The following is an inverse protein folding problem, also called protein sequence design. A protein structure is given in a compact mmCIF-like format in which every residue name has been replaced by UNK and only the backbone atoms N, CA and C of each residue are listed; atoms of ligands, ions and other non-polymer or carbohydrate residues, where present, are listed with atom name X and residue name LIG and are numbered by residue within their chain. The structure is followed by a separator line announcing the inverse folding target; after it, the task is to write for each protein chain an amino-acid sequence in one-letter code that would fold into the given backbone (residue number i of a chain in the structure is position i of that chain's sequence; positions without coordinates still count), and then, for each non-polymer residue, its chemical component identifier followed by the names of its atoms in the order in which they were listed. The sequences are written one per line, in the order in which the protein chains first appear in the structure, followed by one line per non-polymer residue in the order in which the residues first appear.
data_IF_645404517382
#
_entry.id   IF_645404517382
#
_cell.length_a   1.000
_cell.length_b   1.000
_cell.length_c   1.000
_cell.angle_alpha   90.00
_cell.angle_beta   90.00
_cell.angle_gamma   90.00
#
_symmetry.space_group_name_H-M   'P 1'
#
loop_
_entity.id
_entity.type
_entity.pdbx_description
1 polymer ?
#
# COMPACT_ATOMS: atom_id res chain seq x y z
N UNK A 1 -27.42 20.84 7.68
CA UNK A 1 -27.46 22.29 7.66
C UNK A 1 -25.88 22.09 6.23
N UNK A 2 -25.09 21.19 6.74
CA UNK A 2 -23.76 21.45 5.99
C UNK A 2 -23.68 21.16 4.78
N UNK A 3 -24.71 20.20 4.28
CA UNK A 3 -24.79 19.88 2.57
C UNK A 3 -25.78 21.22 2.29
N UNK A 4 -26.30 22.24 2.84
CA UNK A 4 -27.15 23.37 2.10
C UNK A 4 -25.74 24.47 2.28
N UNK A 5 -24.59 24.27 1.90
CA UNK A 5 -23.94 25.82 2.47
C UNK A 5 -22.78 25.47 1.71
N UNK A 6 -22.78 23.60 1.06
CA UNK A 6 -21.34 23.61 0.14
C UNK A 6 -21.99 24.31 -1.00
N UNK A 7 -20.41 25.32 -1.48
CA UNK A 7 -20.39 26.15 -2.32
C UNK A 7 -20.31 27.49 -2.10
N UNK A 8 -20.69 27.68 -1.02
CA UNK A 8 -20.88 29.42 -0.58
C UNK A 8 -19.69 29.71 -0.15
N UNK A 9 -19.18 31.00 -0.35
CA UNK A 9 -17.93 31.69 -0.60
C UNK A 9 -17.86 32.34 1.34
N UNK A 10 -16.92 31.73 1.89
CA UNK A 10 -17.00 31.71 3.12
C UNK A 10 -16.10 32.83 3.92
N UNK A 11 -15.40 33.34 2.99
CA UNK A 11 -14.61 34.49 2.36
C UNK A 11 -15.40 35.76 2.86
N UNK A 12 -16.77 35.67 2.43
CA UNK A 12 -17.53 36.98 3.01
C UNK A 12 -17.80 37.40 4.32
N UNK A 13 -17.54 35.88 4.85
CA UNK A 13 -18.12 36.33 6.11
C UNK A 13 -16.77 35.48 7.43
N UNK A 14 -16.32 36.54 7.95
CA UNK A 14 -14.96 36.75 8.41
C UNK A 14 -15.81 35.48 9.94
N UNK A 15 -16.48 35.63 10.44
CA UNK A 15 -17.23 34.73 11.30
C UNK A 15 -17.20 33.60 11.11
N UNK A 16 -17.51 33.22 10.30
CA UNK A 16 -17.94 31.50 9.54
C UNK A 16 -16.44 30.88 9.39
N UNK A 17 -15.20 31.97 9.62
CA UNK A 17 -14.20 30.99 9.22
C UNK A 17 -13.89 29.52 10.51
N UNK A 18 -14.46 29.96 11.56
CA UNK A 18 -14.21 28.82 12.41
C UNK A 18 -15.30 27.66 11.49
N UNK A 19 -16.44 27.80 10.95
CA UNK A 19 -16.94 26.74 10.40
C UNK A 19 -16.68 25.91 9.15
N UNK A 20 -16.08 27.08 8.75
CA UNK A 20 -15.30 26.83 7.48
C UNK A 20 -13.93 25.77 8.11
N UNK A 21 -13.12 26.26 8.80
CA UNK A 21 -11.88 25.22 9.16
C UNK A 21 -12.73 23.86 9.59
N UNK A 22 -13.46 23.98 10.44
CA UNK A 22 -14.22 22.50 11.03
C UNK A 22 -14.59 21.37 9.91
N UNK A 23 -15.17 22.40 8.78
CA UNK A 23 -15.45 21.56 7.69
C UNK A 23 -14.48 20.97 6.63
N UNK A 24 -13.56 21.70 6.83
CA UNK A 24 -12.28 21.30 6.28
C UNK A 24 -11.54 20.57 6.96
N UNK A 25 -11.32 20.08 7.92
CA UNK A 25 -10.89 19.41 9.02
C UNK A 25 -11.96 17.96 8.67
N UNK A 26 -12.83 17.65 8.55
CA UNK A 26 -13.81 16.74 8.61
C UNK A 26 -13.25 16.07 7.44
N UNK A 27 -13.40 16.97 6.19
CA UNK A 27 -12.91 16.85 4.66
C UNK A 27 -11.88 16.40 4.44
N UNK A 28 -10.83 16.87 4.91
CA UNK A 28 -9.04 16.75 4.21
C UNK A 28 -8.60 16.26 5.24
N UNK A 29 -9.04 16.06 6.57
CA UNK A 29 -7.93 15.82 7.73
C UNK A 29 -8.15 14.79 8.27
N UNK A 30 -9.49 14.24 8.28
CA UNK A 30 -10.16 13.25 8.97
C UNK A 30 -9.94 11.95 8.25
N UNK A 31 -9.29 10.76 8.56
CA UNK A 31 -9.68 9.95 8.01
C UNK A 31 -10.34 8.59 8.44
N UNK A 32 -11.26 8.32 8.46
CA UNK A 32 -12.03 7.08 9.13
C UNK A 32 -11.63 5.70 8.37
N UNK A 33 -10.97 4.80 8.85
CA UNK A 33 -10.86 3.74 8.70
C UNK A 33 -11.67 2.48 9.45
N UNK A 34 -12.52 1.60 8.89
CA UNK A 34 -12.98 1.08 9.04
C UNK A 34 -11.89 -0.72 9.41
N UNK A 35 -12.35 -1.75 10.16
CA UNK A 35 -11.55 -2.64 10.46
C UNK A 35 -11.00 -3.26 9.24
N UNK A 36 -11.73 -3.15 8.14
CA UNK A 36 -11.71 -4.13 7.03
C UNK A 36 -11.23 -3.19 5.89
N UNK A 37 -10.68 -2.06 6.00
CA UNK A 37 -10.08 -0.64 5.25
C UNK A 37 -9.18 -0.94 5.20
N UNK A 38 -8.48 -1.36 3.57
CA UNK A 38 -7.38 -1.13 3.09
C UNK A 38 -6.46 0.05 3.57
N UNK A 39 -5.78 0.81 4.76
CA UNK A 39 -5.55 2.14 4.86
C UNK A 39 -4.59 2.73 3.56
N UNK A 40 -3.81 1.67 3.17
CA UNK A 40 -2.42 2.11 2.53
C UNK A 40 -1.70 0.53 1.45
N UNK A 41 -1.46 1.21 0.53
CA UNK A 41 -0.83 -0.20 -0.65
C UNK A 41 0.78 -0.40 -0.30
N UNK A 42 0.99 -0.65 0.34
CA UNK A 42 1.97 -0.81 1.23
C UNK A 42 3.48 0.08 0.34
N UNK A 43 3.22 1.09 -0.26
CA UNK A 43 4.51 1.48 -1.45
C UNK A 43 5.57 1.93 0.05
N UNK A 44 6.04 1.82 0.51
CA UNK A 44 7.37 1.62 1.83
C UNK A 44 7.48 0.46 1.99
N UNK A 45 7.42 -0.75 1.62
CA UNK A 45 7.87 -2.18 1.22
C UNK A 45 8.64 -2.57 0.22
N UNK A 46 8.30 -1.30 -0.71
CA UNK A 46 9.09 -1.61 -2.58
C UNK A 46 10.42 -0.87 -2.01
N UNK A 47 10.77 0.24 -0.89
CA UNK A 47 11.89 1.23 -1.56
C UNK A 47 12.00 0.75 0.56
N UNK A 48 11.47 0.41 0.89
CA UNK A 48 12.21 0.54 2.64
C UNK A 48 13.18 -0.33 2.76
N UNK A 49 13.89 -0.26 3.92
CA UNK A 49 14.80 -1.05 4.89
C UNK A 49 13.48 -1.91 5.68
N UNK A 50 13.82 -3.49 4.83
CA UNK A 50 12.60 -4.39 5.52
C UNK A 50 13.33 -4.48 6.99
N UNK A 51 14.79 -4.78 7.05
CA UNK A 51 15.18 -4.53 8.50
C UNK A 51 14.52 -4.01 9.58
N UNK A 52 14.22 -2.84 9.53
CA UNK A 52 13.88 -2.00 10.26
C UNK A 52 12.08 -2.12 10.51
N UNK A 53 11.44 -2.28 9.59
CA UNK A 53 10.22 -2.55 9.26
C UNK A 53 10.02 -3.89 10.64
N UNK A 54 11.02 -5.11 10.14
CA UNK A 54 11.01 -6.46 10.92
C UNK A 54 11.35 -6.27 12.55
N UNK A 55 12.21 -5.38 12.73
CA UNK A 55 12.29 -4.58 14.02
C UNK A 55 11.66 -3.77 14.81
N UNK A 56 10.70 -3.49 14.18
CA UNK A 56 9.47 -2.13 14.54
C UNK A 56 8.25 -3.35 14.92
N UNK A 57 7.89 -4.36 13.99
CA UNK A 57 7.03 -5.54 14.23
C UNK A 57 7.27 -6.38 15.82
N UNK A 58 8.62 -6.67 15.60
CA UNK A 58 8.76 -7.55 16.45
C UNK A 58 8.73 -6.95 17.94
N UNK A 59 9.04 -5.99 17.67
CA UNK A 59 8.61 -4.52 18.71
C UNK A 59 7.62 -4.71 19.48
N UNK A 60 6.79 -4.69 18.41
CA UNK A 60 5.03 -4.41 18.82
C UNK A 60 4.29 -5.93 19.01
N UNK A 61 5.21 -7.13 18.93
CA UNK A 61 4.84 -8.14 19.72
C UNK A 61 4.24 -8.98 18.80
N UNK A 62 4.81 -9.14 17.33
CA UNK A 62 4.08 -9.52 16.17
C UNK A 62 5.33 -11.27 16.52
N UNK A 63 6.36 -11.02 16.87
CA UNK A 63 7.37 -12.02 16.89
C UNK A 63 7.75 -12.08 15.68
N UNK A 64 7.69 -11.44 14.37
CA UNK A 64 8.25 -11.28 13.24
C UNK A 64 9.52 -10.74 13.47
N UNK A 65 10.67 -11.87 13.01
CA UNK A 65 12.06 -11.21 13.17
C UNK A 65 12.77 -10.96 11.78
N UNK A 66 12.24 -11.28 10.65
CA UNK A 66 12.73 -11.26 9.49
C UNK A 66 11.67 -10.91 8.47
N UNK A 67 11.73 -9.90 7.05
CA UNK A 67 10.89 -9.85 6.24
C UNK A 67 11.71 -9.54 5.18
N UNK A 68 11.40 -10.88 3.82
CA UNK A 68 11.99 -10.62 2.47
C UNK A 68 10.89 -10.23 1.22
N UNK A 69 11.35 -10.01 0.28
CA UNK A 69 10.65 -9.83 -0.88
C UNK A 69 10.75 -11.30 -2.26
N UNK A 70 9.74 -11.92 -2.12
CA UNK A 70 10.39 -13.11 -3.25
C UNK A 70 9.20 -12.78 -4.50
N UNK A 71 10.07 -13.30 -5.63
CA UNK A 71 9.48 -13.78 -6.60
C UNK A 71 8.45 -14.61 -6.82
N UNK A 72 7.14 -14.32 -7.46
CA UNK A 72 6.05 -15.17 -7.32
C UNK A 72 5.84 -15.41 -9.30
N UNK A 73 5.68 -16.78 -9.36
CA UNK A 73 5.49 -17.03 -10.85
C UNK A 73 4.07 -17.03 -11.41
N UNK A 74 4.23 -16.56 -12.62
CA UNK A 74 3.03 -15.53 -13.29
C UNK A 74 2.02 -16.43 -13.10
N UNK A 75 2.30 -18.16 -13.26
CA UNK A 75 0.42 -19.09 -13.18
C UNK A 75 0.17 -18.68 -12.06
N UNK A 76 0.85 -18.84 -10.72
CA UNK A 76 0.33 -18.72 -9.50
C UNK A 76 -0.53 -17.44 -9.81
N UNK A 77 0.14 -16.43 -9.73
CA UNK A 77 -0.86 -15.14 -9.86
C UNK A 77 -2.23 -15.13 -10.78
N UNK A 78 -2.27 -16.12 -12.12
CA UNK A 78 -3.23 -15.99 -13.07
C UNK A 78 -4.19 -17.07 -12.33
N UNK A 79 -4.17 -17.76 -11.62
CA UNK A 79 -4.78 -18.64 -10.63
C UNK A 79 -5.81 -17.99 -9.73
N UNK A 80 -4.65 -16.90 -9.11
CA UNK A 80 -5.35 -15.72 -7.70
C UNK A 80 -6.19 -15.27 -8.59
N UNK A 81 -5.96 -14.14 -9.43
CA UNK A 81 -6.51 -13.17 -10.11
C UNK A 81 -7.03 -13.36 -11.65
N UNK A 82 -8.59 -12.74 -11.94
CA UNK A 82 -9.08 -13.04 -13.03
C UNK A 82 -7.94 -12.46 -14.00
N UNK A 83 -8.02 -13.28 -15.63
CA UNK A 83 -7.14 -12.62 -16.56
C UNK A 83 -7.28 -11.85 -16.96
N UNK A 84 -8.70 -10.73 -17.01
CA UNK A 84 -9.10 -9.46 -17.56
C UNK A 84 -8.14 -8.56 -16.48
N UNK A 85 -8.09 -8.54 -15.45
CA UNK A 85 -7.63 -7.99 -14.24
C UNK A 85 -5.83 -8.02 -14.57
N UNK A 86 -5.19 -9.36 -14.63
CA UNK A 86 -4.03 -9.11 -15.26
C UNK A 86 -3.61 -8.27 -16.25
N UNK A 87 -4.66 -8.63 -17.10
CA UNK A 87 -3.98 -7.78 -18.45
C UNK A 87 -4.23 -6.76 -18.29
N UNK A 88 -5.07 -5.93 -17.74
CA UNK A 88 -5.01 -4.62 -17.15
C UNK A 88 -3.93 -4.29 -16.48
N UNK A 89 -3.42 -4.88 -16.01
CA UNK A 89 -2.39 -4.34 -15.01
C UNK A 89 -1.40 -4.57 -15.89
N UNK A 90 -0.87 -5.34 -16.63
CA UNK A 90 0.13 -5.51 -17.84
C UNK A 90 -0.24 -4.31 -18.48
N UNK A 91 -1.11 -3.84 -19.10
CA UNK A 91 -1.48 -2.94 -19.98
C UNK A 91 -0.96 -1.38 -19.58
N UNK A 92 -1.45 -1.64 -18.09
CA UNK A 92 -1.08 -0.09 -17.36
C UNK A 92 0.39 -0.20 -17.29
N UNK A 93 1.26 -1.03 -16.84
CA UNK A 93 2.25 -0.85 -16.71
C UNK A 93 3.09 -0.83 -17.86
N UNK A 94 2.68 -1.38 -19.09
CA UNK A 94 3.65 -1.13 -20.32
C UNK A 94 3.20 0.50 -21.04
N UNK A 95 2.21 1.00 -20.48
CA UNK A 95 1.80 2.17 -21.29
C UNK A 95 2.95 2.99 -20.15
N UNK A 96 2.70 2.82 -18.64
CA UNK A 96 3.52 3.66 -18.12
C UNK A 96 5.15 3.65 -18.11
N UNK A 97 5.59 2.52 -18.54
CA UNK A 97 7.15 2.39 -19.13
C UNK A 97 7.61 3.07 -20.21
N UNK A 98 6.36 3.03 -21.32
CA UNK A 98 7.11 4.04 -22.15
C UNK A 98 6.72 5.39 -22.04
N UNK A 99 6.35 5.75 -20.89
CA UNK A 99 6.15 7.19 -20.95
C UNK A 99 7.40 7.31 -19.63
N UNK A 100 8.08 6.76 -18.95
CA UNK A 100 8.67 6.67 -18.02
C UNK A 100 10.05 7.01 -18.54
N UNK A 101 10.65 5.93 -20.00
CA UNK A 101 11.44 5.96 -20.80
C UNK A 101 12.01 7.01 -21.74
N UNK A 102 10.94 8.17 -21.37
CA UNK A 102 11.42 9.27 -22.21
C UNK A 102 11.69 10.52 -20.68
N UNK A 103 11.53 10.00 -19.81
CA UNK A 103 12.14 11.46 -18.31
C UNK A 103 12.49 10.75 -17.32
N UNK A 104 12.71 9.20 -16.98
CA UNK A 104 13.47 8.97 -15.86
C UNK A 104 13.70 7.90 -15.68
N UNK A 105 15.07 7.37 -14.58
CA UNK A 105 15.09 5.90 -14.83
C UNK A 105 14.81 5.30 -13.81
N UNK A 106 13.29 5.58 -13.38
CA UNK A 106 12.31 4.89 -12.53
C UNK A 106 11.72 4.03 -13.27
N UNK A 107 11.61 2.06 -12.74
CA UNK A 107 11.11 1.55 -13.40
C UNK A 107 9.39 1.39 -12.91
N UNK A 108 8.09 1.41 -13.92
CA UNK A 108 7.03 1.79 -13.45
C UNK A 108 6.86 0.18 -12.29
N UNK A 109 5.63 0.67 -11.32
CA UNK A 109 5.54 -0.20 -10.54
C UNK A 109 3.88 -0.42 -10.36
N UNK A 110 3.13 -1.26 -10.18
CA UNK A 110 1.72 -1.21 -9.94
C UNK A 110 1.47 -2.42 -8.85
N UNK A 111 0.50 -1.99 -7.39
CA UNK A 111 0.75 -2.89 -6.45
C UNK A 111 -0.62 -3.19 -6.35
N UNK A 112 -1.02 -4.95 -6.17
CA UNK A 112 -2.46 -5.36 -6.20
C UNK A 112 -2.87 -5.82 -4.71
N UNK A 113 -3.58 -5.71 -4.05
CA UNK A 113 -3.47 -5.42 -3.08
C UNK A 113 -5.04 -6.02 -2.87
N UNK A 114 -4.93 -7.11 -1.97
CA UNK A 114 -6.40 -7.75 -1.29
C UNK A 114 -6.35 -7.28 0.40
N UNK A 115 -6.77 -8.40 1.27
CA UNK A 115 -6.75 -7.77 2.47
C UNK A 115 -5.14 -8.38 3.06
N UNK A 116 -5.46 -9.40 2.45
CA UNK A 116 -4.15 -10.66 2.82
C UNK A 116 -3.61 -11.10 1.76
N UNK A 117 -3.46 -10.42 0.88
CA UNK A 117 -2.88 -10.70 -0.27
C UNK A 117 -2.07 -8.96 -0.72
N UNK A 118 -0.72 -9.77 -1.00
CA UNK A 118 0.09 -8.58 -1.52
C UNK A 118 1.17 -9.05 -2.63
N UNK A 119 0.63 -8.05 -4.06
CA UNK A 119 1.38 -7.97 -4.91
C UNK A 119 2.34 -6.95 -5.79
N UNK A 120 3.45 -6.81 -5.95
CA UNK A 120 4.08 -5.86 -6.60
C UNK A 120 4.66 -6.11 -8.15
N UNK A 121 3.70 -5.64 -9.04
CA UNK A 121 4.25 -5.93 -10.48
C UNK A 121 5.29 -4.74 -10.77
N UNK A 122 6.00 -5.46 -11.86
CA UNK A 122 7.24 -4.34 -12.12
C UNK A 122 7.63 -4.58 -13.32
N UNK A 123 7.77 -3.74 -14.76
CA UNK A 123 8.41 -4.05 -15.97
C UNK A 123 9.89 -3.82 -15.91
N UNK A 124 10.94 -4.53 -16.84
CA UNK A 124 12.06 -4.01 -16.92
C UNK A 124 12.45 -3.39 -18.06
N UNK A 125 13.68 -2.81 -18.51
CA UNK A 125 13.77 -2.33 -19.93
C UNK A 125 13.87 -3.07 -20.99
N UNK A 126 13.55 -4.54 -20.80
CA UNK A 126 13.19 -5.22 -21.82
C UNK A 126 12.05 -5.61 -21.73
N UNK A 127 10.76 -5.08 -20.88
CA UNK A 127 9.58 -5.42 -21.06
C UNK A 127 9.28 -6.89 -20.26
N UNK A 128 10.38 -7.75 -19.61
CA UNK A 128 10.02 -8.54 -18.95
C UNK A 128 9.04 -8.26 -17.37
N UNK A 129 7.89 -8.72 -17.18
CA UNK A 129 7.64 -8.32 -16.07
C UNK A 129 7.79 -9.34 -14.96
N UNK A 130 7.92 -9.12 -13.62
CA UNK A 130 8.14 -9.52 -12.76
C UNK A 130 6.86 -9.05 -11.38
N UNK A 131 6.81 -10.31 -10.38
CA UNK A 131 5.73 -10.53 -10.08
C UNK A 131 6.19 -10.66 -8.51
N UNK A 132 6.32 -9.86 -7.37
CA UNK A 132 6.93 -9.66 -5.86
C UNK A 132 5.96 -9.84 -5.06
N UNK A 133 5.86 -10.49 -4.05
CA UNK A 133 5.08 -10.64 -2.39
C UNK A 133 6.19 -10.48 -1.22
N UNK A 134 5.55 -10.41 -0.31
CA UNK A 134 6.38 -10.40 1.21
C UNK A 134 6.16 -11.72 1.46
N UNK A 135 7.20 -12.05 2.24
CA UNK A 135 6.75 -13.27 3.21
C UNK A 135 7.82 -12.49 4.69
N UNK A 136 7.13 -13.63 5.78
CA UNK A 136 7.82 -13.31 6.96
C UNK A 136 8.24 -14.13 7.86
N UNK A 137 9.26 -14.09 8.18
CA UNK A 137 9.80 -15.24 9.53
C UNK A 137 9.54 -14.81 11.13
N UNK A 138 9.29 -15.67 11.67
CA UNK A 138 9.05 -15.67 13.38
C UNK A 138 10.66 -15.94 13.97
N UNK A 139 10.39 -15.43 15.45
CA UNK A 139 11.66 -15.62 15.67
C UNK A 139 11.78 -17.57 15.76
N UNK A 140 13.38 -17.66 15.67
CA UNK A 140 14.12 -18.82 15.41
C UNK A 140 13.37 -19.82 14.47
N UNK A 141 12.32 -19.73 13.63
CA UNK A 141 11.93 -20.52 12.57
C UNK A 141 12.43 -19.94 11.25
N UNK A 142 13.08 -21.08 10.95
CA UNK A 142 13.78 -20.59 9.34
C UNK A 142 12.23 -21.23 8.26
N UNK A 143 11.22 -20.90 8.26
CA UNK A 143 9.99 -20.81 7.92
C UNK A 143 9.64 -19.77 7.76
N UNK A 144 9.37 -19.36 6.45
CA UNK A 144 8.36 -18.55 5.86
C UNK A 144 7.06 -18.35 5.72
N UNK A 145 6.36 -17.36 5.85
CA UNK A 145 4.92 -17.45 6.07
C UNK A 145 4.32 -16.52 4.84
N UNK A 146 3.04 -16.85 4.14
CA UNK A 146 2.71 -15.53 3.19
C UNK A 146 1.33 -14.50 4.12
N UNK A 147 1.53 -13.76 4.12
CA UNK A 147 0.77 -12.38 4.13
C UNK A 147 -0.53 -13.07 4.61
N UNK A 148 -1.18 -14.39 3.99
CA UNK A 148 -2.98 -14.75 4.23
C UNK A 148 -2.50 -15.60 5.90
N UNK A 149 -1.52 -16.28 6.34
CA UNK A 149 -1.08 -16.72 7.18
C UNK A 149 -1.02 -16.06 8.33
N UNK A 150 -0.81 -14.94 8.12
CA UNK A 150 -0.30 -14.25 9.70
C UNK A 150 -1.68 -13.95 10.19
N UNK A 151 -1.85 -13.21 11.22
CA UNK A 151 -2.90 -13.26 12.49
C UNK A 151 -3.44 -11.73 11.77
N UNK A 152 -5.04 -11.21 12.09
CA UNK A 152 -5.45 -10.39 11.37
C UNK A 152 -5.01 -9.15 12.36
N UNK A 153 -4.43 -9.36 13.28
CA UNK A 153 -3.56 -7.86 14.17
C UNK A 153 -2.08 -7.79 13.05
N UNK A 154 -1.52 -8.78 12.98
CA UNK A 154 -0.19 -8.18 12.36
C UNK A 154 -0.74 -7.75 11.07
N UNK A 155 -1.45 -8.35 10.18
CA UNK A 155 -2.08 -7.99 9.09
C UNK A 155 -2.51 -6.00 9.38
N UNK A 156 -3.12 -5.97 9.98
CA UNK A 156 -3.57 -4.73 10.48
C UNK A 156 -2.39 -3.61 10.99
N UNK A 157 -0.98 -4.03 11.68
CA UNK A 157 0.19 -3.50 12.31
C UNK A 157 1.01 -3.06 10.79
N UNK A 158 0.90 -3.89 9.76
CA UNK A 158 1.27 -3.20 8.78
C UNK A 158 0.60 -2.45 8.01
N UNK A 159 -0.70 -2.25 7.89
CA UNK A 159 -1.26 -1.53 7.35
C UNK A 159 -0.79 -0.05 8.23
N UNK A 160 -0.57 -0.11 9.60
CA UNK A 160 -0.45 1.15 9.79
C UNK A 160 1.09 1.38 9.94
N UNK A 161 1.86 0.98 9.50
CA UNK A 161 3.13 1.00 9.77
C UNK A 161 3.73 2.04 8.80
N UNK A 162 3.10 2.72 7.51
CA UNK A 162 3.53 3.66 6.47
C UNK A 162 3.06 4.91 7.16
N UNK A 163 1.78 5.02 8.38
CA UNK A 163 1.43 5.81 8.82
C UNK A 163 2.64 6.45 9.80
N UNK A 164 3.02 5.44 11.05
CA UNK A 164 3.99 5.64 11.94
C UNK A 164 5.52 5.80 11.50
N UNK A 165 5.67 5.50 9.72
CA UNK A 165 7.05 6.46 9.64
C UNK A 165 7.11 7.94 8.87
N UNK A 166 5.80 7.74 8.54
CA UNK A 166 5.68 8.92 8.26
C UNK A 166 5.40 10.40 9.31
N UNK A 167 4.94 10.03 10.09
CA UNK A 167 5.05 10.36 11.37
C UNK A 167 6.33 11.16 11.92
N UNK A 168 7.23 10.25 12.43
CA UNK A 168 8.70 9.84 12.42
C UNK A 168 9.20 11.21 11.70
#
# INVERSE_FOLDING_TARGET
IINRNKGKMFSDFPELQVLRNIFEWFSDKLNISFPDSILTGYPYFTDANLDEIAELLNALGTGISELKIVEVPVEVIKSKIPDEFYNRIVADLEKANARIQAETDDRPRIMARSYKEFYTFEIDANGKITITTIEFSHENKKVFFDLNEESDGTARLLDLIEILFKVS
#
